data_IF_011118725164
#
_entry.id   IF_011118725164
#
_cell.length_a   1.000
_cell.length_b   1.000
_cell.length_c   1.000
_cell.angle_alpha   90.00
_cell.angle_beta   90.00
_cell.angle_gamma   90.00
#
_symmetry.space_group_name_H-M   'P 1'
#
loop_
_entity.id
_entity.type
_entity.pdbx_description
1 polymer ?
#
# COMPACT_ATOMS: atom_id res chain seq x y z
N UNK A 1 8.22 4.33 5.34
CA UNK A 1 7.99 2.62 6.21
C UNK A 1 6.86 2.32 7.15
N UNK A 2 6.22 1.27 6.64
CA UNK A 2 5.03 1.03 7.19
C UNK A 2 3.84 1.10 6.32
N UNK A 3 3.76 1.21 5.03
CA UNK A 3 3.20 0.97 4.05
C UNK A 3 3.23 -0.16 2.47
N UNK A 4 1.89 -0.36 2.58
CA UNK A 4 1.39 -1.22 1.77
C UNK A 4 1.01 -0.94 0.00
N UNK A 5 1.33 -1.71 -0.38
CA UNK A 5 0.39 -1.40 -1.62
C UNK A 5 -0.19 -2.65 -2.46
N UNK A 6 -0.98 -3.23 -2.39
CA UNK A 6 -1.80 -4.39 -3.18
C UNK A 6 -2.29 -4.30 -4.38
N UNK A 7 -2.37 -4.98 -5.36
CA UNK A 7 -2.60 -5.25 -6.57
C UNK A 7 -3.44 -6.66 -6.93
N UNK A 8 -4.97 -6.53 -6.68
CA UNK A 8 -5.61 -7.90 -6.37
C UNK A 8 -5.27 -8.10 -5.10
N UNK A 9 -5.56 -9.60 -4.94
CA UNK A 9 -4.79 -10.44 -4.34
C UNK A 9 -3.43 -11.53 -4.96
N UNK A 10 -3.13 -10.76 -6.05
CA UNK A 10 -1.49 -11.42 -6.90
C UNK A 10 -0.49 -11.29 -6.38
N UNK A 11 -0.44 -9.69 -6.09
CA UNK A 11 0.94 -9.30 -5.24
C UNK A 11 0.77 -8.21 -4.34
N UNK A 12 1.77 -7.97 -3.66
CA UNK A 12 1.99 -6.97 -2.27
C UNK A 12 3.16 -6.72 -2.56
N UNK A 13 3.26 -4.99 -2.32
CA UNK A 13 4.48 -4.70 -1.99
C UNK A 13 4.67 -4.20 -0.21
N UNK A 14 5.75 -4.54 0.51
CA UNK A 14 5.55 -3.60 1.75
C UNK A 14 6.87 -3.05 2.07
N UNK A 15 6.90 -1.41 2.20
CA UNK A 15 7.54 -0.85 2.52
C UNK A 15 8.81 -0.78 4.37
N UNK A 16 9.16 -1.70 4.29
CA UNK A 16 9.70 -2.35 5.86
C UNK A 16 11.02 -1.41 6.04
N UNK A 17 11.88 -0.80 5.64
CA UNK A 17 13.18 0.25 5.64
C UNK A 17 13.17 1.20 4.54
N UNK A 18 13.22 2.57 5.06
CA UNK A 18 14.15 3.44 4.21
C UNK A 18 15.11 4.32 5.08
N UNK A 19 16.10 4.85 4.27
CA UNK A 19 17.02 6.08 5.06
C UNK A 19 16.59 7.24 4.19
N UNK A 20 15.45 7.18 3.86
CA UNK A 20 14.88 8.65 3.35
C UNK A 20 13.18 8.43 3.78
N UNK A 21 12.34 9.91 4.36
CA UNK A 21 11.45 10.06 4.27
C UNK A 21 10.33 9.39 3.75
N UNK A 22 10.55 9.66 2.24
CA UNK A 22 9.40 9.31 1.13
C UNK A 22 10.74 8.54 -0.03
N UNK A 23 9.21 7.59 -0.35
CA UNK A 23 9.50 7.29 -1.43
C UNK A 23 8.25 6.70 -3.05
N UNK A 24 8.79 7.02 -3.46
CA UNK A 24 7.79 6.62 -4.87
C UNK A 24 7.79 5.43 -5.58
N UNK A 25 6.35 4.79 -5.56
CA UNK A 25 5.99 3.88 -6.11
C UNK A 25 4.83 3.66 -7.38
N UNK A 26 5.69 3.75 -8.86
CA UNK A 26 4.77 3.85 -9.66
C UNK A 26 3.94 2.59 -9.71
N UNK A 27 2.98 1.86 -10.09
CA UNK A 27 2.34 0.34 -10.00
C UNK A 27 2.00 0.20 -11.95
N UNK A 28 2.55 -0.83 -12.09
CA UNK A 28 2.05 -1.17 -13.58
C UNK A 28 1.52 -2.13 -13.92
N UNK A 29 0.05 -2.48 -13.96
CA UNK A 29 -1.18 -3.05 -13.87
C UNK A 29 -2.28 -3.14 -14.83
N UNK A 30 -2.67 -4.00 -15.04
CA UNK A 30 -3.88 -4.01 -15.58
C UNK A 30 -5.27 -3.13 -15.00
N UNK A 31 -5.27 -1.98 -15.66
CA UNK A 31 -6.93 -1.29 -14.74
C UNK A 31 -7.91 -1.85 -14.79
N UNK A 32 -8.21 -2.84 -14.54
CA UNK A 32 -9.23 -3.94 -14.42
C UNK A 32 -9.09 -4.83 -12.84
N UNK A 33 -7.73 -4.43 -12.44
CA UNK A 33 -7.21 -5.10 -11.22
C UNK A 33 -6.87 -4.26 -10.19
N UNK A 34 -7.92 -4.68 -9.03
CA UNK A 34 -8.28 -3.47 -7.55
C UNK A 34 -6.93 -3.60 -7.29
N UNK A 35 -6.67 -2.26 -6.54
CA UNK A 35 -5.66 -1.70 -5.89
C UNK A 35 -5.83 -0.93 -4.81
N UNK A 36 -5.25 -1.40 -3.56
CA UNK A 36 -5.04 -1.63 -2.28
C UNK A 36 -4.05 -1.19 -1.63
N UNK A 37 -3.96 0.45 -0.97
CA UNK A 37 -3.08 0.54 -0.10
C UNK A 37 -3.10 0.87 0.99
N UNK A 38 -2.52 0.52 1.93
CA UNK A 38 -2.79 1.01 3.71
C UNK A 38 -1.63 0.82 4.50
N UNK A 39 -1.61 0.60 5.65
CA UNK A 39 -0.87 0.58 6.71
C UNK A 39 -0.44 -1.28 6.93
N UNK A 40 1.27 -1.37 6.87
CA UNK A 40 1.06 -3.20 6.75
C UNK A 40 0.75 -4.01 7.74
N UNK A 41 1.07 -3.87 9.26
CA UNK A 41 0.70 -4.06 10.16
C UNK A 41 -1.28 -4.51 10.16
N UNK A 42 -1.94 -3.52 8.93
CA UNK A 42 -3.50 -4.35 8.63
C UNK A 42 -3.38 -5.10 7.59
N UNK A 43 -2.30 -5.40 6.87
CA UNK A 43 -2.24 -5.84 5.23
C UNK A 43 -2.51 -7.38 5.16
N UNK A 44 -2.10 -8.35 6.18
CA UNK A 44 -2.62 -9.55 6.71
C UNK A 44 -4.07 -9.88 7.02
N UNK A 45 -4.65 -8.97 7.81
CA UNK A 45 -5.78 -9.34 7.65
C UNK A 45 -7.09 -8.32 7.05
N UNK A 46 -6.52 -7.76 6.14
CA UNK A 46 -6.99 -7.29 4.63
C UNK A 46 -6.96 -7.99 4.08
N UNK A 47 -5.90 -9.15 3.72
CA UNK A 47 -5.95 -10.24 2.92
C UNK A 47 -6.70 -11.12 3.01
N UNK A 48 -6.95 -11.30 4.51
CA UNK A 48 -7.53 -12.33 5.19
C UNK A 48 -9.39 -12.40 5.03
N UNK A 49 -9.89 -11.16 5.03
CA UNK A 49 -11.49 -10.82 5.17
C UNK A 49 -11.59 -10.14 3.71
N UNK A 50 -10.73 -9.90 3.08
CA UNK A 50 -11.33 -9.06 1.38
C UNK A 50 -10.63 -9.94 -0.07
N UNK A 51 -9.85 -11.25 0.37
CA UNK A 51 -9.39 -12.07 -0.81
C UNK A 51 -10.25 -12.59 -1.20
N UNK A 52 -10.85 -12.12 -2.47
CA UNK A 52 -11.47 -12.63 -3.48
C UNK A 52 -12.72 -11.66 -3.59
N UNK A 53 -13.41 -10.88 -2.36
CA UNK A 53 -14.05 -10.00 -2.42
C UNK A 53 -13.66 -8.78 -3.19
N UNK A 54 -12.56 -7.87 -2.50
CA UNK A 54 -12.15 -6.67 -2.68
C UNK A 54 -10.64 -6.42 -3.21
N UNK A 55 -10.20 -7.56 -2.85
CA UNK A 55 -8.52 -7.99 -3.66
C UNK A 55 -8.86 -9.08 -4.73
N UNK A 56 -9.51 -8.32 -5.69
CA UNK A 56 -9.63 -9.25 -6.84
C UNK A 56 -9.12 -8.65 -7.89
N UNK A 57 -7.68 -9.60 -8.93
CA UNK A 57 -8.65 -11.01 -8.92
C UNK A 57 -7.68 -12.07 -7.23
N UNK A 58 -8.23 -13.36 -7.46
CA UNK A 58 -9.56 -14.03 -8.38
C UNK A 58 -10.73 -13.50 -7.95
N UNK A 59 -11.89 -13.55 -7.95
CA UNK A 59 -13.11 -13.31 -8.25
C UNK A 59 -13.85 -14.50 -7.52
N UNK A 60 -14.29 -14.49 -6.79
CA UNK A 60 -14.67 -15.29 -5.29
C UNK A 60 -13.65 -16.25 -4.14
N UNK A 61 -14.34 -16.25 -3.58
CA UNK A 61 -13.57 -16.72 -2.41
C UNK A 61 -13.54 -18.29 -2.12
N UNK A 62 -13.61 -18.52 -3.20
CA UNK A 62 -13.72 -20.55 -3.19
C UNK A 62 -12.59 -20.64 -4.31
N UNK A 63 -12.47 -19.42 -5.18
CA UNK A 63 -10.85 -19.38 -5.68
C UNK A 63 -9.64 -19.16 -5.08
N UNK A 64 -9.73 -18.68 -4.13
CA UNK A 64 -8.42 -18.19 -3.39
C UNK A 64 -8.02 -19.91 -3.28
N UNK A 65 -8.55 -20.81 -2.67
CA UNK A 65 -7.71 -21.82 -2.87
C UNK A 65 -7.10 -22.85 -3.69
N UNK A 66 -7.00 -22.50 -5.06
CA UNK A 66 -6.90 -22.97 -6.76
C UNK A 66 -5.19 -21.73 -6.34
N UNK A 67 -5.06 -20.74 -5.82
CA UNK A 67 -3.70 -20.21 -5.27
C UNK A 67 -2.48 -20.99 -5.08
N UNK A 68 -1.56 -20.96 -5.29
CA UNK A 68 -0.33 -21.49 -4.49
C UNK A 68 0.20 -20.81 -3.19
N UNK A 69 0.73 -21.02 -2.65
CA UNK A 69 1.46 -20.93 -1.58
C UNK A 69 1.89 -19.55 -1.46
N UNK A 70 1.30 -18.75 -0.47
CA UNK A 70 1.54 -17.11 -0.36
C UNK A 70 3.24 -16.77 0.18
N UNK A 71 4.11 -16.76 -0.81
CA UNK A 71 5.58 -16.14 -0.57
C UNK A 71 6.23 -15.12 -0.45
N UNK A 72 7.06 -14.77 0.44
CA UNK A 72 7.57 -13.35 0.31
C UNK A 72 9.32 -13.00 0.08
N UNK A 73 9.42 -11.87 -0.42
CA UNK A 73 11.09 -11.69 -1.16
C UNK A 73 11.40 -10.39 -0.59
N UNK A 74 12.36 -10.78 0.40
CA UNK A 74 13.02 -9.21 0.68
C UNK A 74 13.67 -8.42 -0.62
N UNK A 75 13.81 -7.39 -0.24
CA UNK A 75 14.74 -6.74 -2.04
C UNK A 75 14.77 -5.32 -1.18
N UNK A 76 16.70 -5.48 -0.92
CA UNK A 76 17.18 -4.05 -0.97
C UNK A 76 17.22 -3.27 -2.19
N UNK A 77 17.28 -1.78 -2.28
CA UNK A 77 16.64 -1.01 -3.57
C UNK A 77 17.60 0.40 -2.87
N UNK A 78 18.02 0.78 -3.67
CA UNK A 78 18.34 2.45 -3.69
C UNK A 78 18.18 3.01 -5.04
N UNK A 79 18.85 4.32 -5.44
CA UNK A 79 18.69 5.45 -6.04
C UNK A 79 19.10 6.61 -5.72
N UNK A 80 19.52 7.51 -6.64
CA UNK A 80 20.00 8.85 -6.77
C UNK A 80 19.83 10.08 -7.02
N UNK A 81 18.30 9.75 -7.66
CA UNK A 81 17.69 10.61 -8.14
C UNK A 81 15.97 11.23 -7.84
N UNK A 82 15.60 11.80 -8.10
CA UNK A 82 14.09 12.27 -7.74
C UNK A 82 12.96 12.12 -9.07
N UNK A 83 14.47 12.63 -9.83
CA UNK A 83 13.78 13.09 -11.70
C UNK A 83 13.72 11.70 -12.55
N UNK A 84 14.48 10.40 -11.98
CA UNK A 84 14.50 9.36 -12.64
C UNK A 84 13.84 8.15 -11.65
N UNK A 85 13.38 7.22 -12.76
CA UNK A 85 13.38 5.80 -11.54
C UNK A 85 14.66 5.22 -11.43
N UNK A 86 14.26 4.35 -10.10
CA UNK A 86 15.95 3.71 -9.97
C UNK A 86 16.21 2.13 -10.17
N UNK A 87 14.21 1.45 -9.72
CA UNK A 87 14.11 0.06 -10.51
C UNK A 87 13.14 -0.23 -10.35
N UNK A 88 13.24 -1.39 -11.40
CA UNK A 88 11.53 -1.88 -11.42
C UNK A 88 11.69 -3.20 -10.75
N UNK A 89 10.35 -3.87 -10.13
CA UNK A 89 10.67 -4.76 -9.38
C UNK A 89 9.44 -5.42 -10.43
N UNK A 90 9.39 -6.50 -11.47
CA UNK A 90 8.41 -7.05 -12.10
C UNK A 90 7.96 -8.32 -11.65
N UNK A 91 6.83 -8.95 -11.70
CA UNK A 91 6.14 -9.59 -11.33
C UNK A 91 5.31 -10.66 -12.53
N UNK A 92 5.84 -11.52 -13.02
CA UNK A 92 5.78 -12.63 -14.08
C UNK A 92 4.28 -12.72 -14.10
N UNK A 93 3.19 -11.85 -15.29
CA UNK A 93 1.97 -12.17 -15.64
C UNK A 93 0.87 -11.17 -14.99
N UNK A 94 1.68 -10.05 -14.21
CA UNK A 94 1.09 -9.63 -13.46
C UNK A 94 1.56 -7.63 -13.95
N UNK A 95 2.58 -7.76 -13.67
CA UNK A 95 2.82 -6.05 -13.73
C UNK A 95 4.36 -5.95 -12.97
N UNK A 96 4.61 -4.58 -12.62
CA UNK A 96 5.98 -4.30 -11.89
C UNK A 96 5.54 -3.21 -11.10
N UNK A 97 6.29 -2.85 -9.91
CA UNK A 97 6.77 -1.73 -9.16
C UNK A 97 7.63 -1.12 -9.85
N UNK A 98 7.70 0.54 -10.02
CA UNK A 98 8.58 0.88 -10.53
C UNK A 98 9.22 2.10 -9.65
N UNK A 99 10.37 2.19 -7.96
CA UNK A 99 10.48 2.55 -7.49
C UNK A 99 11.44 3.68 -7.57
N UNK A 100 11.81 4.87 -7.08
CA UNK A 100 12.21 5.99 -7.07
C UNK A 100 12.52 6.46 -5.88
N UNK A 101 13.41 7.08 -5.41
CA UNK A 101 13.99 7.34 -4.27
C UNK A 101 15.73 8.01 -4.57
N UNK A 102 16.04 8.88 -3.46
CA UNK A 102 17.17 9.36 -3.54
C UNK A 102 17.62 8.64 -2.31
N UNK A 103 18.20 7.69 -1.89
CA UNK A 103 18.84 6.63 -1.11
C UNK A 103 18.49 5.57 -0.63
N UNK A 104 18.52 4.68 0.01
CA UNK A 104 18.12 3.26 0.14
C UNK A 104 16.79 2.55 1.03
N UNK A 105 16.19 1.51 0.46
CA UNK A 105 14.78 1.21 1.07
C UNK A 105 15.04 -0.41 0.63
N UNK A 106 14.44 -1.19 2.01
CA UNK A 106 14.09 -2.38 1.83
C UNK A 106 12.77 -2.33 1.59
N UNK A 107 12.36 -3.43 0.79
CA UNK A 107 11.01 -3.89 0.50
C UNK A 107 10.67 -5.37 0.86
N UNK A 108 9.17 -5.37 0.75
CA UNK A 108 8.74 -6.96 0.79
C UNK A 108 7.86 -7.52 0.13
N UNK A 109 8.25 -7.74 -1.23
CA UNK A 109 7.15 -8.52 -2.03
C UNK A 109 6.91 -9.65 -2.04
N UNK A 110 5.11 -9.48 -2.26
CA UNK A 110 4.49 -11.23 -1.44
C UNK A 110 3.87 -11.16 -3.50
N UNK A 111 4.08 -12.08 -3.08
CA UNK A 111 3.40 -13.56 -4.46
C UNK A 111 3.50 -14.85 -4.06
N UNK A 112 3.06 -15.50 -5.26
CA UNK A 112 2.42 -16.62 -5.31
C UNK A 112 3.81 -17.98 -5.66
N UNK A 113 4.06 -19.11 -4.84
CA UNK A 113 5.22 -19.58 -5.52
C UNK A 113 5.22 -20.20 -6.86
N UNK A 114 6.06 -20.17 -7.31
CA UNK A 114 6.14 -20.46 -8.74
C UNK A 114 6.11 -19.25 -9.76
N UNK A 115 5.66 -17.95 -9.31
CA UNK A 115 5.73 -17.00 -10.18
C UNK A 115 6.99 -15.85 -10.06
N UNK A 116 7.99 -16.15 -11.20
CA UNK A 116 9.09 -15.63 -11.26
C UNK A 116 8.61 -13.51 -11.12
N UNK A 117 10.32 -13.57 -10.35
CA UNK A 117 10.08 -11.73 -9.66
C UNK A 117 11.40 -11.41 -10.13
N UNK A 118 11.77 -10.07 -10.77
CA UNK A 118 12.53 -9.99 -11.36
C UNK A 118 13.03 -8.33 -11.38
N UNK A 119 14.62 -8.24 -10.48
CA UNK A 119 14.97 -6.85 -10.64
C UNK A 119 15.56 -6.61 -11.89
N UNK A 120 15.07 -5.32 -12.62
CA UNK A 120 16.06 -4.29 -14.16
C UNK A 120 15.52 -2.84 -13.66
N UNK A 121 16.37 -2.43 -14.87
CA UNK A 121 16.22 -1.17 -15.44
C UNK A 121 14.89 -1.01 -15.49
N UNK A 122 14.18 0.42 -14.76
CA UNK A 122 13.25 0.89 -15.47
C UNK A 122 12.74 1.23 -16.42
N UNK A 123 11.85 0.89 -17.27
CA UNK A 123 11.07 1.07 -18.36
C UNK A 123 10.79 2.29 -18.52
N UNK A 124 10.30 2.60 -17.91
CA UNK A 124 9.78 4.01 -17.71
C UNK A 124 10.88 4.93 -16.93
N UNK A 125 11.55 5.99 -17.54
CA UNK A 125 12.81 6.35 -16.94
C UNK A 125 11.85 7.56 -15.76
N UNK A 126 11.29 8.53 -16.91
CA UNK A 126 11.52 9.88 -16.46
C UNK A 126 10.14 9.88 -15.50
N UNK A 127 10.37 10.14 -14.53
CA UNK A 127 9.12 11.25 -13.40
C UNK A 127 8.46 12.23 -13.74
N UNK A 128 7.47 12.66 -13.58
CA UNK A 128 6.35 13.79 -13.57
C UNK A 128 6.76 14.91 -13.00
N UNK A 129 7.24 16.07 -13.26
CA UNK A 129 8.31 17.07 -12.31
C UNK A 129 7.09 17.45 -11.02
N UNK A 130 5.76 17.63 -11.17
CA UNK A 130 4.61 17.79 -10.15
C UNK A 130 4.95 16.64 -9.37
N UNK A 131 5.36 15.46 -9.11
CA UNK A 131 5.03 14.77 -7.86
C UNK A 131 6.40 14.92 -7.28
N UNK A 132 6.78 15.63 -7.46
CA UNK A 132 8.52 15.95 -6.38
C UNK A 132 7.99 17.31 -5.34
N UNK A 133 6.68 17.77 -5.29
CA UNK A 133 6.19 19.03 -4.80
C UNK A 133 5.98 18.60 -3.17
N UNK A 134 6.97 19.52 -2.41
CA UNK A 134 6.55 19.13 -1.01
C UNK A 134 5.32 19.92 -0.98
N UNK A 135 4.70 18.62 -0.28
CA UNK A 135 3.03 18.71 -0.01
C UNK A 135 2.29 17.84 -0.60
N UNK A 136 2.47 17.07 -1.78
CA UNK A 136 2.15 15.89 -2.03
C UNK A 136 1.40 15.01 -1.11
N UNK A 137 2.54 14.59 -0.01
CA UNK A 137 2.16 14.27 1.17
C UNK A 137 2.67 15.26 2.42
N UNK A 138 2.09 15.36 3.69
CA UNK A 138 2.32 16.23 4.72
C UNK A 138 3.20 15.87 5.33
N UNK A 139 4.31 16.31 6.03
CA UNK A 139 5.29 15.76 6.83
C UNK A 139 4.75 14.71 7.71
N UNK A 140 5.36 13.69 7.91
CA UNK A 140 4.75 13.05 9.23
C UNK A 140 4.19 13.18 10.44
N UNK A 141 4.80 14.43 10.93
CA UNK A 141 4.17 15.13 12.12
C UNK A 141 2.94 15.91 11.76
N UNK A 142 2.80 16.84 10.81
CA UNK A 142 1.34 17.19 10.27
C UNK A 142 -0.01 16.09 9.59
N UNK A 143 0.63 14.81 9.41
CA UNK A 143 -0.25 13.81 9.00
C UNK A 143 -0.91 13.37 10.74
N UNK A 144 0.17 12.94 11.58
CA UNK A 144 -0.36 12.73 12.69
C UNK A 144 -0.69 13.80 13.14
N UNK A 145 -1.06 14.68 13.18
CA UNK A 145 -1.37 16.05 14.00
C UNK A 145 -3.25 15.78 13.77
N UNK A 146 -3.34 15.84 12.62
CA UNK A 146 -4.03 15.57 11.29
C UNK A 146 -5.60 14.40 11.88
N UNK A 147 -4.25 13.40 11.77
CA UNK A 147 -4.98 11.60 12.24
C UNK A 147 -5.63 11.73 13.55
N UNK A 148 -4.80 12.49 14.24
CA UNK A 148 -5.30 12.48 16.14
C UNK A 148 -6.39 13.55 16.24
N UNK A 149 -6.49 14.91 15.31
CA UNK A 149 -7.70 15.46 15.83
C UNK A 149 -8.97 15.09 15.10
N UNK A 150 -8.82 14.44 14.01
CA UNK A 150 -9.82 13.35 13.17
C UNK A 150 -10.62 12.32 14.08
N UNK A 151 -9.29 11.73 14.72
CA UNK A 151 -10.14 10.43 16.24
C UNK A 151 -10.66 11.08 16.65
N UNK A 152 -10.31 12.26 17.23
CA UNK A 152 -10.31 12.93 18.69
C UNK A 152 -11.97 13.75 18.36
N UNK A 153 -12.45 14.12 17.42
CA UNK A 153 -13.69 14.63 16.86
C UNK A 153 -14.77 13.37 16.90
N UNK A 154 -14.28 12.44 16.04
CA UNK A 154 -14.91 11.19 15.80
C UNK A 154 -15.06 10.47 17.36
N UNK A 155 -14.44 10.60 18.25
CA UNK A 155 -14.86 10.25 19.90
C UNK A 155 -15.80 10.72 20.25
N UNK A 156 -15.86 12.15 19.95
CA UNK A 156 -16.34 13.47 20.50
C UNK A 156 -17.89 13.55 20.20
N UNK A 157 -18.09 12.93 18.84
CA UNK A 157 -19.38 12.54 17.97
C UNK A 157 -20.01 11.62 18.39
N UNK A 158 -19.01 10.36 18.34
CA UNK A 158 -20.18 9.41 19.32
C UNK A 158 -20.35 9.60 20.84
N UNK A 159 -19.98 9.99 21.33
CA UNK A 159 -20.43 10.47 22.97
C UNK A 159 -21.72 11.31 23.04
N UNK A 160 -21.44 12.56 21.97
CA UNK A 160 -22.59 13.24 21.77
C UNK A 160 -24.12 12.31 21.33
N UNK A 161 -23.79 11.43 20.38
CA UNK A 161 -24.47 10.87 20.33
C UNK A 161 -24.86 9.58 21.30
N UNK A 162 -24.17 9.14 21.18
CA UNK A 162 -24.52 8.44 23.00
C UNK A 162 -25.48 8.73 23.91
N UNK A 163 -24.72 10.20 24.51
CA UNK A 163 -25.69 10.98 25.44
C UNK A 163 -27.05 11.76 25.15
N UNK A 164 -27.24 11.61 23.92
CA UNK A 164 -28.61 12.28 23.05
C UNK A 164 -29.41 11.31 23.38
N UNK A 165 -28.85 9.73 22.62
CA UNK A 165 -30.04 8.25 22.94
C UNK A 165 -29.98 8.34 24.45
N UNK A 166 -29.08 8.83 25.47
CA UNK A 166 -29.54 8.20 26.71
C UNK A 166 -30.09 9.37 27.27
N UNK A 167 -30.69 9.90 27.47
CA UNK A 167 -31.79 11.20 27.45
C UNK A 167 -33.02 11.04 26.79
N UNK A 168 -33.51 10.73 25.39
CA UNK A 168 -33.92 9.95 24.70
C UNK A 168 -34.64 8.91 25.49
N UNK A 169 -33.99 8.03 25.85
CA UNK A 169 -34.03 7.00 26.61
C UNK A 169 -34.85 6.94 27.88
N UNK A 170 -34.40 7.81 28.93
CA UNK A 170 -34.47 8.55 29.75
C UNK A 170 -36.14 9.32 29.97
N UNK A 171 -36.24 9.67 29.22
CA UNK A 171 -37.57 10.39 28.66
C UNK A 171 -39.40 9.76 28.42
N UNK A 172 -38.68 8.39 28.38
CA UNK A 172 -40.00 7.36 28.63
C UNK A 172 -40.32 6.77 29.82
#
# INVERSE_FOLDING_TARGET
VGQTASVGGLMRLDLTQASVETIYVTIWASSNVSFHMGKTDNADEIRMKHFGIRLQPPIGQDRVAELGEWRQREMKVSGNSWDVNSIDIAVSGVGWFSLGLKGEATVVLWTFDGIEVTQREPLVIDRAPFLERPGFLLPKAISDAIGKQSRTEAEKEKMREAQTDFLLNASI
#
